data_IF_231450421040
#
_entry.id   IF_231450421040
#
_cell.length_a   1.000
_cell.length_b   1.000
_cell.length_c   1.000
_cell.angle_alpha   90.00
_cell.angle_beta   90.00
_cell.angle_gamma   90.00
#
_symmetry.space_group_name_H-M   'P 1'
#
loop_
_entity.id
_entity.type
_entity.pdbx_description
1 polymer ?
#
# COMPACT_ATOMS: atom_id res chain seq x y z
N UNK A 1 -7.49 -14.84 -29.86
CA UNK A 1 -5.61 -14.71 -29.87
C UNK A 1 -5.39 -15.15 -28.07
N UNK A 2 -4.78 -16.19 -27.46
CA UNK A 2 -4.91 -16.99 -26.27
C UNK A 2 -3.92 -15.51 -25.49
N UNK A 3 -4.65 -15.05 -24.28
CA UNK A 3 -4.37 -14.24 -23.55
C UNK A 3 -2.80 -14.86 -23.20
N UNK A 4 -1.91 -13.65 -22.68
CA UNK A 4 -0.52 -13.74 -22.40
C UNK A 4 -0.66 -13.14 -20.96
N UNK A 5 -0.41 -13.06 -19.66
CA UNK A 5 -0.90 -12.07 -18.72
C UNK A 5 0.00 -12.96 -17.55
N UNK A 6 1.05 -11.50 -17.46
CA UNK A 6 2.10 -11.52 -16.60
C UNK A 6 1.94 -11.24 -15.31
N UNK A 7 2.27 -11.79 -14.26
CA UNK A 7 2.06 -10.89 -13.05
C UNK A 7 3.85 -11.37 -11.84
N UNK A 8 4.19 -9.92 -11.84
CA UNK A 8 5.62 -10.06 -11.15
C UNK A 8 5.57 -9.41 -10.06
N UNK A 9 6.50 -9.52 -9.10
CA UNK A 9 5.70 -9.29 -7.35
C UNK A 9 7.86 -9.61 -7.14
N UNK A 10 8.04 -8.20 -6.66
CA UNK A 10 9.34 -7.99 -5.97
C UNK A 10 9.76 -9.00 -4.55
N UNK A 11 10.70 -9.89 -4.46
CA UNK A 11 11.29 -10.76 -3.25
C UNK A 11 11.55 -9.90 -1.94
N UNK A 12 10.03 -10.46 -1.03
CA UNK A 12 10.48 -9.92 0.69
C UNK A 12 10.60 -8.03 -0.30
N UNK A 13 10.28 -6.98 -0.36
CA UNK A 13 10.59 -5.66 -1.12
C UNK A 13 11.16 -5.31 -0.28
N UNK A 14 10.51 -4.76 1.28
CA UNK A 14 11.62 -4.08 1.61
C UNK A 14 12.70 -4.08 2.63
N UNK A 15 12.78 -5.60 2.55
CA UNK A 15 14.17 -6.69 2.76
C UNK A 15 14.68 -6.39 2.01
N UNK A 16 14.78 -6.65 1.19
CA UNK A 16 15.73 -6.36 -0.52
C UNK A 16 16.61 -5.19 -0.51
N UNK A 17 15.63 -3.77 -0.10
CA UNK A 17 15.98 -2.58 -0.19
C UNK A 17 17.07 -2.45 0.72
N UNK A 18 16.47 -2.76 2.44
CA UNK A 18 17.19 -3.02 3.33
C UNK A 18 18.98 -3.46 2.80
N UNK A 19 18.66 -4.49 2.40
CA UNK A 19 19.79 -5.35 2.22
C UNK A 19 20.75 -4.97 1.01
N UNK A 20 20.34 -4.16 -0.29
CA UNK A 20 21.17 -3.51 -1.16
C UNK A 20 21.73 -2.43 -0.50
N UNK A 21 21.19 -1.77 0.96
CA UNK A 21 22.33 -1.07 1.20
C UNK A 21 22.98 -1.13 2.68
N UNK A 22 22.82 -2.46 2.87
CA UNK A 22 24.04 -3.01 3.98
C UNK A 22 24.03 -4.55 3.51
N UNK A 23 24.78 -5.21 3.05
CA UNK A 23 25.05 -6.66 3.01
C UNK A 23 25.42 -7.33 4.19
N UNK A 24 25.68 -6.69 5.47
CA UNK A 24 25.42 -7.53 6.47
C UNK A 24 24.12 -8.01 6.85
N UNK A 25 23.21 -7.40 6.01
CA UNK A 25 21.68 -7.86 6.49
C UNK A 25 21.56 -9.21 5.90
N UNK A 26 22.25 -9.85 4.91
CA UNK A 26 22.09 -10.95 4.36
C UNK A 26 22.06 -12.06 5.38
N UNK A 27 21.17 -13.10 4.92
CA UNK A 27 21.07 -14.46 5.17
C UNK A 27 20.52 -14.41 7.11
N UNK A 28 20.45 -13.32 7.77
CA UNK A 28 19.77 -12.68 8.84
C UNK A 28 18.24 -12.62 8.76
N UNK A 29 17.52 -13.56 9.82
CA UNK A 29 16.01 -12.96 10.10
C UNK A 29 15.90 -11.47 10.49
N UNK A 30 15.06 -10.56 9.51
CA UNK A 30 14.73 -9.32 9.58
C UNK A 30 13.41 -9.32 9.87
N UNK A 31 13.02 -8.19 10.14
CA UNK A 31 11.76 -7.85 10.19
C UNK A 31 11.70 -5.67 9.97
N UNK A 32 10.90 -5.65 8.96
CA UNK A 32 10.60 -4.01 8.74
C UNK A 32 9.67 -3.81 9.53
N UNK A 33 9.60 -2.75 9.93
CA UNK A 33 8.67 -2.31 11.13
C UNK A 33 8.72 -1.57 12.30
N UNK A 34 7.62 -1.40 13.43
CA UNK A 34 8.36 -1.34 14.81
C UNK A 34 7.53 -0.33 15.19
N UNK A 35 7.58 0.43 16.80
CA UNK A 35 6.93 1.02 17.59
C UNK A 35 5.81 0.09 18.50
N UNK A 36 5.55 0.32 19.74
CA UNK A 36 5.01 -0.57 20.45
C UNK A 36 3.65 -0.70 20.55
N UNK A 37 3.42 -0.44 19.25
CA UNK A 37 2.16 -0.88 18.57
C UNK A 37 2.23 -0.96 17.40
N UNK A 38 3.18 -0.94 16.75
CA UNK A 38 3.61 -1.35 15.40
C UNK A 38 3.17 -2.76 14.84
N UNK A 39 2.76 -2.69 13.17
CA UNK A 39 2.86 -4.25 12.82
C UNK A 39 3.98 -4.57 11.85
N UNK A 40 4.23 -6.04 11.79
CA UNK A 40 5.55 -6.14 11.03
C UNK A 40 5.19 -5.48 9.37
N UNK A 41 5.48 -4.74 8.43
CA UNK A 41 5.29 -4.29 7.12
C UNK A 41 5.90 -4.79 6.49
N UNK A 42 7.47 -5.67 6.85
CA UNK A 42 7.38 -6.72 5.81
C UNK A 42 8.40 -7.93 6.79
N UNK A 43 8.95 -8.97 6.27
CA UNK A 43 10.10 -9.85 6.96
C UNK A 43 10.52 -10.48 6.19
N UNK A 44 12.11 -10.96 6.75
CA UNK A 44 12.31 -11.62 5.38
C UNK A 44 12.19 -13.09 5.48
N UNK A 45 12.58 -13.85 4.42
CA UNK A 45 12.20 -15.48 4.11
C UNK A 45 12.52 -16.06 5.20
N UNK A 46 14.10 -16.19 5.81
CA UNK A 46 14.71 -16.62 7.42
C UNK A 46 13.57 -16.46 8.73
N UNK A 47 13.06 -14.88 8.79
CA UNK A 47 12.08 -15.19 9.99
C UNK A 47 10.85 -15.54 9.45
N UNK A 48 9.96 -15.39 8.49
CA UNK A 48 9.15 -16.54 7.81
C UNK A 48 8.91 -18.00 8.63
N UNK A 49 10.40 -18.57 8.42
CA UNK A 49 10.39 -20.06 8.88
C UNK A 49 9.83 -19.81 10.29
N UNK A 50 10.21 -19.01 10.94
CA UNK A 50 9.84 -19.12 12.34
C UNK A 50 8.14 -18.77 12.22
N UNK A 51 7.63 -18.62 11.50
CA UNK A 51 5.99 -18.06 11.66
C UNK A 51 5.50 -16.46 11.78
N UNK A 52 6.83 -15.98 11.16
CA UNK A 52 6.71 -14.41 11.32
C UNK A 52 5.86 -13.83 9.66
N UNK A 53 4.88 -13.13 9.65
CA UNK A 53 4.24 -13.00 9.01
C UNK A 53 3.99 -11.84 8.81
N UNK A 54 3.50 -10.55 7.60
CA UNK A 54 3.40 -9.49 7.62
C UNK A 54 1.95 -9.18 8.16
N UNK A 55 1.82 -8.11 8.62
CA UNK A 55 0.75 -7.37 9.43
C UNK A 55 0.38 -8.13 10.87
N UNK A 56 1.52 -9.06 11.34
CA UNK A 56 1.53 -9.57 12.60
C UNK A 56 1.94 -8.73 13.63
N UNK A 57 1.65 -8.24 14.64
CA UNK A 57 1.85 -7.12 15.69
C UNK A 57 3.35 -7.52 15.86
N UNK A 58 4.50 -6.68 16.05
CA UNK A 58 6.09 -6.97 16.43
C UNK A 58 6.12 -7.28 17.15
N UNK A 59 5.39 -7.42 18.54
CA UNK A 59 5.65 -7.91 19.64
C UNK A 59 5.70 -9.46 19.68
N UNK A 60 4.53 -9.58 19.01
CA UNK A 60 4.63 -11.13 18.59
C UNK A 60 5.66 -11.77 17.76
N UNK A 61 5.82 -11.54 16.52
CA UNK A 61 6.82 -11.56 15.73
C UNK A 61 8.55 -11.44 16.85
N UNK A 62 8.09 -10.68 17.34
CA UNK A 62 9.63 -10.93 18.20
C UNK A 62 9.76 -12.43 19.33
N UNK A 63 8.28 -12.55 20.01
CA UNK A 63 8.12 -13.68 20.64
C UNK A 63 8.72 -15.00 19.92
N UNK A 64 8.11 -15.12 18.79
CA UNK A 64 8.50 -16.16 17.73
C UNK A 64 9.86 -16.16 17.32
N UNK A 65 10.31 -15.50 17.13
CA UNK A 65 12.13 -14.87 16.59
C UNK A 65 12.68 -14.16 17.05
N UNK A 66 13.28 -13.94 18.50
CA UNK A 66 13.88 -13.12 19.31
C UNK A 66 15.23 -12.82 18.75
N UNK A 67 15.91 -13.02 17.89
CA UNK A 67 16.87 -13.03 17.11
C UNK A 67 16.87 -11.92 15.94
N UNK A 68 15.33 -11.82 15.83
CA UNK A 68 15.06 -11.14 14.46
C UNK A 68 15.19 -9.25 14.89
N UNK A 69 16.28 -8.89 13.68
CA UNK A 69 17.25 -7.68 13.54
C UNK A 69 15.21 -7.00 12.88
N UNK A 70 15.02 -5.90 14.20
CA UNK A 70 14.47 -5.19 13.51
C UNK A 70 14.77 -3.51 13.25
N UNK A 71 13.99 -3.21 11.37
CA UNK A 71 14.42 -2.30 10.94
C UNK A 71 13.51 -1.39 10.72
N UNK A 72 13.01 -0.04 10.86
CA UNK A 72 12.04 0.81 10.93
C UNK A 72 12.03 1.76 9.47
N UNK A 73 11.64 1.01 8.62
CA UNK A 73 11.73 1.42 7.08
C UNK A 73 11.72 2.65 6.47
N UNK A 74 11.99 2.71 5.57
CA UNK A 74 12.54 4.20 4.65
C UNK A 74 11.51 4.29 3.75
N UNK A 75 10.33 4.59 3.88
CA UNK A 75 9.22 4.54 2.72
C UNK A 75 9.53 5.73 1.72
N UNK A 76 10.17 6.29 1.81
CA UNK A 76 10.78 7.63 0.97
C UNK A 76 11.90 6.87 -0.53
N UNK A 77 12.57 6.14 0.63
CA UNK A 77 13.78 5.49 -0.50
C UNK A 77 13.12 4.23 -1.10
N UNK A 78 11.95 3.24 -0.27
CA UNK A 78 11.30 1.91 -1.06
C UNK A 78 10.16 2.82 -2.60
N UNK A 79 9.65 3.86 -1.98
CA UNK A 79 8.64 4.74 -3.16
C UNK A 79 10.11 4.47 -4.82
N UNK A 80 11.11 5.35 -4.14
CA UNK A 80 12.23 5.35 -4.97
C UNK A 80 12.44 4.52 -5.87
N UNK A 81 12.99 3.51 -5.09
CA UNK A 81 13.09 2.35 -5.49
C UNK A 81 11.92 1.60 -6.52
N UNK A 82 10.94 1.69 -6.51
CA UNK A 82 10.00 0.91 -6.63
C UNK A 82 9.67 2.12 -8.07
N UNK A 83 9.28 3.25 -8.21
CA UNK A 83 9.49 4.43 -9.00
C UNK A 83 10.85 3.74 -10.14
N UNK A 84 12.03 3.32 -9.63
CA UNK A 84 12.59 2.96 -10.71
C UNK A 84 12.82 1.44 -11.41
N UNK A 85 12.17 0.26 -10.56
CA UNK A 85 11.14 -0.99 -10.93
C UNK A 85 10.60 -0.38 -12.48
N UNK A 86 9.52 0.13 -11.78
CA UNK A 86 8.22 0.54 -12.51
C UNK A 86 8.89 1.16 -13.85
N UNK A 87 9.55 1.82 -13.84
CA UNK A 87 10.52 2.39 -14.83
C UNK A 87 10.97 1.39 -16.30
N UNK A 88 11.93 0.28 -15.60
CA UNK A 88 12.39 -0.27 -16.56
C UNK A 88 11.13 -1.43 -16.86
N UNK A 89 10.08 -1.45 -16.12
CA UNK A 89 8.98 -2.46 -16.66
C UNK A 89 8.67 -1.78 -17.66
N UNK A 90 8.06 -0.58 -17.37
CA UNK A 90 7.38 0.47 -18.98
C UNK A 90 8.14 0.91 -19.89
N UNK A 91 9.42 0.78 -19.83
CA UNK A 91 10.18 0.89 -21.13
C UNK A 91 9.99 -0.30 -21.89
N UNK A 92 9.51 -1.45 -21.28
CA UNK A 92 9.67 -2.74 -22.47
C UNK A 92 8.06 -3.29 -22.59
N UNK A 93 7.31 -3.21 -21.50
CA UNK A 93 6.29 -3.76 -21.47
C UNK A 93 5.02 -3.02 -21.99
N UNK A 94 4.34 -3.61 -23.21
CA UNK A 94 3.16 -3.24 -23.72
C UNK A 94 1.92 -2.57 -23.05
N UNK A 95 1.56 -3.21 -22.25
CA UNK A 95 0.41 -2.75 -21.20
C UNK A 95 1.03 -3.06 -19.82
N UNK A 96 1.17 -2.18 -18.27
CA UNK A 96 1.92 -1.97 -17.70
C UNK A 96 0.04 -1.77 -16.44
N UNK A 97 -0.09 -2.65 -15.23
CA UNK A 97 -0.75 -2.22 -14.60
C UNK A 97 0.16 -1.93 -13.25
N UNK A 98 0.80 -1.39 -12.17
CA UNK A 98 0.40 -1.54 -10.99
C UNK A 98 -0.02 -1.38 -9.44
N UNK A 99 -0.13 -2.74 -9.69
CA UNK A 99 -1.13 -3.16 -8.70
C UNK A 99 -0.80 -2.91 -6.91
N UNK A 100 0.88 -2.71 -6.94
CA UNK A 100 0.93 -2.21 -5.23
C UNK A 100 2.73 -1.12 -5.72
N UNK A 101 2.93 -1.43 -4.87
CA UNK A 101 4.56 -0.64 -4.12
C UNK A 101 5.66 -1.89 -4.92
N UNK A 102 5.50 -2.86 -5.09
CA UNK A 102 6.21 -4.34 -5.77
C UNK A 102 5.69 -5.19 -6.35
N UNK A 103 3.87 -4.91 -6.73
CA UNK A 103 3.44 -6.22 -8.03
C UNK A 103 2.83 -5.11 -9.26
N UNK A 104 3.07 -6.13 -9.91
CA UNK A 104 2.71 -5.56 -11.52
C UNK A 104 2.21 -6.61 -12.25
N UNK A 105 1.13 -6.30 -13.37
CA UNK A 105 0.54 -7.01 -14.30
C UNK A 105 1.14 -7.05 -15.34
N UNK A 106 1.14 -7.59 -16.53
CA UNK A 106 1.73 -7.41 -17.78
C UNK A 106 0.62 -8.01 -18.41
N UNK A 107 0.30 -7.36 -19.84
CA UNK A 107 -0.22 -8.55 -20.29
C UNK A 107 0.35 -8.20 -22.20
N UNK A 108 1.60 -9.39 -22.24
CA UNK A 108 2.23 -9.42 -23.06
C UNK A 108 1.56 -10.11 -24.28
N UNK A 109 -0.08 -9.88 -24.82
CA UNK A 109 -0.61 -11.13 -25.69
C UNK A 109 0.11 -10.43 -26.94
N UNK A 110 0.25 -11.74 -27.87
CA UNK A 110 0.89 -11.40 -28.82
C UNK A 110 2.06 -11.25 -29.18
N UNK A 111 3.04 -11.00 -28.11
CA UNK A 111 4.44 -11.02 -28.02
C UNK A 111 5.17 -12.54 -28.68
N UNK A 112 4.46 -13.30 -28.37
CA UNK A 112 4.97 -15.14 -28.48
C UNK A 112 5.54 -15.22 -29.82
N UNK A 113 4.94 -14.12 -30.86
CA UNK A 113 5.13 -13.73 -31.99
C UNK A 113 6.51 -13.26 -32.87
N UNK A 114 7.43 -12.69 -31.55
CA UNK A 114 8.21 -12.18 -31.96
C UNK A 114 9.69 -12.64 -30.91
N UNK A 115 8.91 -12.89 -29.97
CA UNK A 115 10.48 -13.64 -28.63
C UNK A 115 10.10 -14.63 -27.85
N UNK A 116 8.64 -15.20 -28.09
CA UNK A 116 8.59 -16.09 -26.87
C UNK A 116 8.18 -15.44 -25.39
N UNK A 117 7.03 -15.49 -25.17
CA UNK A 117 6.01 -14.74 -23.53
C UNK A 117 7.10 -15.06 -22.59
N UNK A 118 7.43 -15.98 -22.24
CA UNK A 118 7.86 -16.71 -21.36
C UNK A 118 9.64 -16.31 -21.45
N UNK A 119 10.43 -16.20 -22.25
CA UNK A 119 11.88 -15.60 -22.69
C UNK A 119 11.85 -14.42 -22.59
N UNK A 120 10.62 -13.47 -22.99
CA UNK A 120 10.95 -12.44 -23.18
C UNK A 120 10.77 -12.07 -21.10
N UNK A 121 9.83 -12.33 -20.95
CA UNK A 121 9.75 -11.86 -19.22
C UNK A 121 10.94 -12.49 -18.81
N UNK A 122 11.70 -13.42 -19.02
CA UNK A 122 12.84 -13.65 -18.12
C UNK A 122 13.90 -12.36 -18.28
N UNK A 123 13.83 -12.17 -19.13
CA UNK A 123 14.80 -11.15 -19.87
C UNK A 123 14.60 -9.98 -19.16
N UNK A 124 13.50 -9.34 -19.05
CA UNK A 124 12.22 -8.53 -18.46
C UNK A 124 13.43 -8.55 -16.97
N UNK A 125 12.62 -9.76 -16.50
CA UNK A 125 13.35 -9.94 -14.77
C UNK A 125 15.05 -9.57 -14.41
N UNK A 126 15.55 -10.28 -15.57
CA UNK A 126 17.18 -10.09 -15.64
C UNK A 126 17.30 -8.87 -15.48
N UNK A 127 16.73 -7.98 -15.90
CA UNK A 127 16.88 -6.54 -16.47
C UNK A 127 16.50 -6.16 -14.89
N UNK A 128 15.40 -5.78 -14.74
CA UNK A 128 15.28 -5.27 -13.51
C UNK A 128 16.20 -5.87 -12.38
N UNK A 129 16.57 -6.89 -12.21
CA UNK A 129 17.39 -7.32 -11.09
C UNK A 129 19.07 -6.47 -11.72
N UNK A 130 19.32 -6.62 -12.63
CA UNK A 130 20.41 -5.69 -13.08
C UNK A 130 20.42 -4.42 -12.73
N UNK A 131 19.50 -3.96 -13.06
CA UNK A 131 19.29 -2.30 -13.16
C UNK A 131 18.87 -1.49 -11.69
N UNK A 132 18.35 -2.47 -10.80
CA UNK A 132 18.10 -1.83 -9.59
C UNK A 132 18.84 -2.75 -8.39
N UNK A 133 19.02 -3.99 -8.85
CA UNK A 133 19.81 -4.51 -8.02
C UNK A 133 18.82 -5.68 -7.08
N UNK A 134 17.29 -5.16 -7.44
CA UNK A 134 16.01 -5.73 -6.75
C UNK A 134 16.06 -7.08 -7.34
N UNK A 135 15.63 -8.45 -6.22
CA UNK A 135 15.06 -9.82 -7.28
C UNK A 135 13.54 -9.42 -7.26
N UNK A 136 13.34 -10.06 -8.75
CA UNK A 136 11.72 -10.21 -8.63
C UNK A 136 11.16 -11.40 -9.22
N UNK A 137 9.94 -11.46 -8.74
CA UNK A 137 9.83 -13.42 -9.39
C UNK A 137 8.55 -12.98 -10.12
N UNK A 138 8.47 -14.16 -10.80
CA UNK A 138 7.45 -13.61 -11.88
C UNK A 138 6.33 -15.00 -12.26
N UNK A 139 5.06 -15.06 -12.61
CA UNK A 139 4.56 -16.07 -13.63
C UNK A 139 3.79 -15.89 -14.80
N UNK A 140 3.84 -16.58 -15.68
CA UNK A 140 3.14 -16.11 -17.12
C UNK A 140 1.97 -17.10 -16.93
N UNK A 141 0.96 -16.75 -17.61
CA UNK A 141 -0.47 -17.58 -17.59
C UNK A 141 -1.22 -16.94 -18.07
N UNK A 142 -2.75 -17.45 -18.72
CA UNK A 142 -4.12 -17.02 -19.37
C UNK A 142 -4.58 -15.44 -18.72
N UNK A 143 -4.35 -15.76 -17.16
CA UNK A 143 -5.30 -14.05 -16.35
C UNK A 143 -4.57 -13.77 -15.42
N UNK A 144 -5.15 -12.70 -14.90
CA UNK A 144 -4.47 -11.75 -13.61
C UNK A 144 -4.27 -12.93 -12.54
N UNK A 145 -5.45 -13.61 -12.44
CA UNK A 145 -5.94 -14.55 -10.74
C UNK A 145 -5.00 -15.97 -11.07
N UNK A 146 -4.67 -16.49 -11.72
CA UNK A 146 -3.65 -17.47 -12.29
C UNK A 146 -2.09 -17.20 -11.70
N UNK A 147 -1.87 -15.88 -12.89
CA UNK A 147 -0.62 -15.62 -12.88
C UNK A 147 -0.25 -15.49 -11.63
N UNK A 148 -1.33 -14.48 -10.60
CA UNK A 148 -1.15 -13.77 -9.38
C UNK A 148 -0.12 -15.18 -8.36
N UNK A 149 -1.36 -15.94 -8.36
CA UNK A 149 -1.11 -17.65 -7.72
C UNK A 149 0.01 -18.03 -8.11
N UNK A 150 0.28 -18.37 -9.04
CA UNK A 150 1.47 -18.85 -9.41
C UNK A 150 2.90 -18.43 -8.91
N UNK A 151 2.69 -16.72 -9.00
CA UNK A 151 3.96 -15.58 -8.54
C UNK A 151 3.95 -16.31 -6.97
N UNK A 152 3.00 -16.28 -6.48
CA UNK A 152 3.18 -16.64 -4.81
C UNK A 152 3.62 -18.11 -4.42
N UNK A 153 2.92 -19.27 -5.73
CA UNK A 153 3.63 -20.55 -5.07
C UNK A 153 5.10 -20.37 -5.68
N UNK A 154 5.76 -19.85 -6.33
CA UNK A 154 7.27 -19.93 -7.37
C UNK A 154 8.47 -19.17 -6.40
N UNK A 155 7.49 -17.96 -5.22
CA UNK A 155 8.72 -17.77 -4.63
C UNK A 155 9.13 -18.64 -3.54
N UNK A 156 10.96 -18.47 -3.15
CA UNK A 156 11.65 -17.30 -3.75
C UNK A 156 12.08 -17.51 -4.92
N UNK A 157 12.47 -16.30 -5.58
CA UNK A 157 13.21 -16.30 -7.09
C UNK A 157 12.24 -17.19 -8.07
N UNK A 158 10.99 -17.31 -8.08
CA UNK A 158 10.59 -18.11 -9.29
C UNK A 158 9.86 -17.82 -10.04
N UNK A 159 10.71 -18.40 -11.51
CA UNK A 159 9.59 -17.91 -12.46
C UNK A 159 9.27 -19.16 -12.94
N UNK A 160 7.81 -19.07 -13.61
CA UNK A 160 6.81 -20.11 -13.76
C UNK A 160 6.35 -19.90 -14.69
N UNK A 161 6.15 -20.82 -15.69
CA UNK A 161 4.88 -20.48 -16.88
C UNK A 161 3.81 -21.51 -16.79
N UNK A 162 2.63 -21.32 -16.75
CA UNK A 162 1.06 -22.02 -16.62
C UNK A 162 0.89 -21.64 -17.64
N UNK A 163 0.63 -22.67 -18.26
CA UNK A 163 -0.27 -22.81 -19.94
C UNK A 163 -1.56 -23.23 -19.37
N UNK A 164 -2.79 -22.97 -20.51
CA UNK A 164 -4.15 -23.05 -19.91
C UNK A 164 -4.25 -24.21 -19.47
N UNK A 165 -3.96 -25.35 -20.55
CA UNK A 165 -4.05 -26.74 -20.26
C UNK A 165 -4.00 -27.17 -19.09
N UNK A 166 -2.83 -26.61 -18.01
CA UNK A 166 -2.29 -27.19 -17.09
C UNK A 166 -3.20 -26.04 -15.58
N UNK A 167 -3.60 -24.80 -16.27
CA UNK A 167 -4.27 -24.12 -14.93
C UNK A 167 -4.91 -24.76 -13.67
N UNK A 168 -5.85 -26.29 -14.50
CA UNK A 168 -6.90 -26.93 -13.05
C UNK A 168 -5.84 -27.36 -12.25
N UNK A 169 -4.76 -28.17 -13.05
CA UNK A 169 -4.04 -29.14 -12.35
C UNK A 169 -2.97 -28.53 -11.28
N UNK A 170 -2.63 -27.26 -11.47
CA UNK A 170 -2.12 -26.75 -11.07
C UNK A 170 -2.98 -25.65 -9.63
N UNK A 171 -4.03 -25.29 -10.09
CA UNK A 171 -4.90 -24.89 -8.64
C UNK A 171 -5.24 -26.12 -7.79
N UNK A 172 -5.75 -26.83 -8.69
CA UNK A 172 -6.74 -28.14 -7.43
C UNK A 172 -5.92 -28.43 -6.05
N UNK A 173 -4.90 -28.75 -6.24
CA UNK A 173 -3.96 -29.26 -5.02
C UNK A 173 -4.26 -27.88 -3.79
N UNK A 174 -4.43 -26.82 -4.15
CA UNK A 174 -3.62 -25.33 -3.65
C UNK A 174 -4.65 -25.37 -2.81
N UNK A 175 -4.68 -24.33 -1.65
CA UNK A 175 -5.28 -23.84 -0.17
C UNK A 175 -6.57 -22.88 -1.38
N UNK A 176 -7.91 -22.95 -0.62
CA UNK A 176 -8.57 -21.62 -1.28
C UNK A 176 -8.25 -20.62 -0.69
N UNK A 177 -7.15 -20.48 0.75
CA UNK A 177 -6.42 -18.96 1.10
C UNK A 177 -5.93 -18.42 -0.20
N UNK A 178 -5.11 -18.98 -1.04
CA UNK A 178 -4.78 -18.81 -2.28
C UNK A 178 -4.96 -17.91 -2.97
N UNK A 179 -6.49 -17.83 -3.72
CA UNK A 179 -7.54 -17.37 -4.46
C UNK A 179 -7.52 -15.57 -3.64
N UNK A 180 -7.13 -15.04 -4.75
CA UNK A 180 -7.19 -13.57 -4.51
C UNK A 180 -8.74 -12.99 -4.02
N UNK A 181 -9.29 -12.63 -3.16
CA UNK A 181 -10.25 -12.06 -2.19
C UNK A 181 -10.63 -13.42 -1.35
N UNK A 182 -10.36 -14.08 -1.24
CA UNK A 182 -10.68 -14.79 0.18
C UNK A 182 -9.35 -14.61 1.24
N UNK A 183 -10.26 -14.21 2.42
CA UNK A 183 -9.51 -13.75 2.93
C UNK A 183 -9.39 -14.26 4.44
N UNK A 184 -9.12 -14.41 5.79
CA UNK A 184 -8.95 -15.28 7.08
C UNK A 184 -10.61 -15.77 7.17
N UNK A 185 -11.57 -14.44 6.93
CA UNK A 185 -12.79 -14.55 7.82
C UNK A 185 -13.58 -15.74 6.73
N UNK A 186 -13.02 -15.45 5.25
CA UNK A 186 -13.88 -16.39 4.16
C UNK A 186 -13.56 -17.62 4.43
N UNK A 187 -12.21 -17.65 4.67
CA UNK A 187 -11.57 -19.05 4.70
C UNK A 187 -11.82 -20.01 5.70
N UNK A 188 -12.27 -19.17 6.86
CA UNK A 188 -12.48 -19.76 7.95
C UNK A 188 -13.82 -20.14 7.79
N UNK A 189 -14.76 -19.54 7.31
CA UNK A 189 -16.40 -19.75 6.92
C UNK A 189 -16.04 -21.18 5.88
N UNK A 190 -15.67 -20.92 5.05
CA UNK A 190 -15.52 -22.03 3.88
C UNK A 190 -14.68 -23.90 4.50
N UNK A 191 -14.06 -23.24 5.38
CA UNK A 191 -12.96 -24.24 6.53
C UNK A 191 -14.04 -25.42 7.37
N UNK A 192 -14.61 -24.71 7.42
CA UNK A 192 -16.12 -25.16 8.61
C UNK A 192 -16.77 -25.76 7.98
N UNK A 193 -17.15 -25.68 6.69
CA UNK A 193 -18.09 -26.73 5.83
C UNK A 193 -17.41 -28.23 5.19
N UNK A 194 -16.08 -27.92 5.08
CA UNK A 194 -15.23 -28.88 4.45
C UNK A 194 -14.14 -28.57 3.66
N UNK A 195 -14.25 -27.34 2.91
CA UNK A 195 -13.71 -27.01 1.61
C UNK A 195 -12.86 -25.57 2.05
N UNK A 196 -11.06 -26.96 1.99
CA UNK A 196 -10.31 -26.48 1.98
C UNK A 196 -9.21 -26.05 1.34
N UNK A 197 -9.79 -26.53 -0.06
CA UNK A 197 -9.11 -26.48 -1.79
C UNK A 197 -9.66 -26.39 -2.63
N UNK A 198 -8.99 -25.65 -3.32
CA UNK A 198 -9.31 -25.32 -4.76
C UNK A 198 -10.54 -26.07 -5.27
N UNK A 199 -9.48 -27.54 -5.54
CA UNK A 199 -10.30 -28.52 -6.03
C UNK A 199 -12.20 -28.65 -5.48
N UNK A 200 -12.16 -29.25 -4.16
CA UNK A 200 -13.47 -29.42 -3.30
C UNK A 200 -13.96 -27.79 -3.79
N UNK A 201 -13.91 -26.60 -4.11
CA UNK A 201 -14.39 -25.49 -4.10
C UNK A 201 -15.13 -25.32 -5.83
N UNK A 202 -13.91 -25.76 -6.84
CA UNK A 202 -14.58 -25.70 -8.05
C UNK A 202 -15.35 -26.67 -8.06
N UNK A 203 -15.84 -27.67 -8.11
CA UNK A 203 -16.82 -28.58 -8.13
C UNK A 203 -17.82 -28.78 -7.37
N UNK A 204 -18.17 -27.50 -6.18
CA UNK A 204 -19.31 -27.12 -5.91
C UNK A 204 -20.24 -26.06 -6.97
N UNK A 205 -21.59 -26.32 -6.60
CA UNK A 205 -22.57 -25.50 -7.60
C UNK A 205 -22.59 -24.10 -7.03
N UNK A 206 -22.15 -22.91 -8.30
CA UNK A 206 -21.98 -21.89 -7.52
C UNK A 206 -22.86 -21.10 -6.94
N UNK A 207 -24.29 -21.75 -7.19
CA UNK A 207 -25.75 -21.14 -6.54
C UNK A 207 -25.53 -21.21 -5.59
N UNK A 208 -24.65 -22.22 -4.59
CA UNK A 208 -24.53 -22.86 -2.79
C UNK A 208 -23.62 -21.65 -2.59
N UNK A 209 -22.72 -21.14 -3.16
CA UNK A 209 -21.41 -20.26 -2.92
C UNK A 209 -22.31 -18.83 -2.95
N UNK A 210 -23.20 -19.01 -3.94
CA UNK A 210 -23.59 -17.25 -3.57
C UNK A 210 -24.51 -16.96 -2.57
N UNK A 211 -25.08 -18.31 -2.53
CA UNK A 211 -26.06 -18.09 -1.24
C UNK A 211 -25.86 -18.09 -0.03
N UNK A 212 -24.26 -18.12 0.48
CA UNK A 212 -23.46 -18.46 1.44
C UNK A 212 -22.84 -17.44 1.55
N UNK A 213 -22.34 -16.46 0.66
CA UNK A 213 -21.43 -15.54 0.30
C UNK A 213 -21.56 -13.92 -0.62
N UNK A 214 -22.75 -14.20 -0.51
CA UNK A 214 -23.71 -13.28 -1.84
C UNK A 214 -22.56 -13.16 -3.30
N UNK A 215 -22.41 -12.58 -3.90
CA UNK A 215 -21.95 -12.23 -5.09
C UNK A 215 -20.50 -12.59 -5.04
N UNK A 216 -19.61 -12.39 -4.34
CA UNK A 216 -18.46 -12.74 -4.05
C UNK A 216 -18.45 -13.88 -4.36
N UNK A 217 -18.96 -14.93 -3.77
CA UNK A 217 -19.29 -16.58 -3.87
C UNK A 217 -18.92 -17.22 -5.74
N UNK A 218 -19.64 -16.27 -6.29
CA UNK A 218 -19.56 -16.63 -7.68
C UNK A 218 -18.40 -16.30 -8.19
N UNK A 219 -17.82 -14.82 -8.01
CA UNK A 219 -16.65 -14.39 -8.13
C UNK A 219 -15.38 -15.70 -7.84
N UNK A 220 -15.23 -16.21 -6.45
CA UNK A 220 -14.51 -17.02 -5.85
C UNK A 220 -14.52 -18.57 -6.53
N UNK A 221 -15.60 -18.93 -7.08
CA UNK A 221 -15.96 -19.86 -8.14
C UNK A 221 -15.67 -19.71 -8.99
N UNK A 222 -15.57 -19.00 -9.92
CA UNK A 222 -15.02 -18.73 -10.96
C UNK A 222 -13.44 -18.46 -10.86
N UNK A 223 -12.93 -17.62 -9.96
CA UNK A 223 -11.56 -17.73 -10.34
C UNK A 223 -10.87 -19.71 -9.32
N UNK A 224 -11.77 -19.88 -8.87
CA UNK A 224 -11.26 -21.54 -8.49
C UNK A 224 -10.91 -22.58 -9.84
N UNK A 225 -11.94 -22.27 -10.73
CA UNK A 225 -12.36 -22.58 -12.30
C UNK A 225 -10.88 -21.70 -12.95
N UNK A 226 -10.09 -21.22 -12.47
CA UNK A 226 -9.04 -20.44 -13.12
C UNK A 226 -10.05 -19.37 -14.42
N UNK A 227 -11.14 -18.88 -13.88
CA UNK A 227 -11.88 -17.97 -15.04
C UNK A 227 -11.45 -16.59 -14.55
N UNK A 228 -10.95 -15.95 -14.92
CA UNK A 228 -10.83 -14.60 -15.13
C UNK A 228 -10.72 -13.67 -15.98
N UNK A 229 -11.49 -12.61 -16.37
CA UNK A 229 -12.05 -11.91 -17.67
C UNK A 229 -11.19 -9.91 -17.08
N UNK A 230 -10.80 -10.31 -15.99
CA UNK A 230 -10.59 -8.76 -15.98
C UNK A 230 -9.19 -8.62 -16.87
N UNK A 231 -9.35 -7.41 -17.30
CA UNK A 231 -8.40 -6.84 -18.25
C UNK A 231 -6.79 -6.43 -17.61
N UNK A 232 -5.83 -6.65 -17.97
CA UNK A 232 -4.76 -5.53 -17.05
C UNK A 232 -5.28 -4.23 -17.77
N UNK A 233 -5.44 -3.49 -16.72
CA UNK A 233 -5.54 -1.73 -17.16
C UNK A 233 -4.38 -0.86 -17.03
N UNK A 234 -3.88 -0.34 -17.74
CA UNK A 234 -3.23 0.30 -17.67
C UNK A 234 -3.10 1.89 -16.57
N UNK A 235 -1.84 1.64 -16.20
CA UNK A 235 -1.51 2.52 -14.92
C UNK A 235 -2.21 4.01 -15.33
N UNK A 236 -2.85 3.74 -14.31
CA UNK A 236 -4.06 5.24 -13.78
C UNK A 236 -3.53 6.24 -12.80
N UNK A 237 -3.29 7.27 -12.83
CA UNK A 237 -2.85 8.28 -11.55
C UNK A 237 -3.89 8.04 -10.33
N UNK A 238 -3.06 8.36 -9.40
CA UNK A 238 -3.29 8.17 -7.83
C UNK A 238 -5.17 9.00 -8.12
N UNK A 239 -5.69 7.74 -6.93
CA UNK A 239 -7.24 8.26 -7.19
C UNK A 239 -7.50 9.37 -5.78
N UNK A 240 -6.76 9.07 -5.15
CA UNK A 240 -6.76 9.24 -3.51
C UNK A 240 -5.41 9.44 -3.14
N UNK A 241 -5.39 10.90 -1.72
CA UNK A 241 -4.47 10.95 -0.89
C UNK A 241 -4.51 10.73 0.13
N UNK A 242 -4.20 9.83 1.52
CA UNK A 242 -4.52 9.79 2.94
C UNK A 242 -3.45 9.81 3.78
N UNK A 243 -3.69 10.07 4.86
CA UNK A 243 -2.86 9.93 6.10
C UNK A 243 -3.94 9.65 7.49
N UNK A 244 -3.07 8.55 7.43
CA UNK A 244 -3.89 8.15 9.09
C UNK A 244 -2.37 8.16 10.47
N UNK A 245 -2.80 8.17 11.64
CA UNK A 245 -2.16 8.47 12.60
C UNK A 245 -2.63 7.22 13.95
N UNK A 246 -2.20 6.19 14.20
CA UNK A 246 -2.72 6.06 15.08
C UNK A 246 -1.86 6.04 16.54
N UNK A 247 -2.65 5.78 18.16
CA UNK A 247 -1.86 6.83 18.57
C UNK A 247 -1.03 5.49 19.50
N UNK A 248 -0.20 5.94 20.24
CA UNK A 248 0.69 5.35 21.38
C UNK A 248 -0.28 5.13 22.27
N UNK A 249 -0.98 6.18 22.88
CA UNK A 249 -1.86 5.87 24.29
C UNK A 249 -3.51 6.16 23.61
N UNK A 250 -4.39 5.79 24.06
CA UNK A 250 -5.72 6.36 23.93
C UNK A 250 -6.10 7.47 23.99
N UNK A 251 -6.53 8.06 23.29
CA UNK A 251 -6.87 9.72 23.65
C UNK A 251 -8.29 10.76 23.82
N UNK A 252 -8.44 11.26 24.66
CA UNK A 252 -9.95 12.27 24.51
C UNK A 252 -9.37 13.72 24.36
N UNK A 253 -8.22 13.99 24.45
CA UNK A 253 -7.75 15.03 24.20
C UNK A 253 -8.06 16.04 22.91
N UNK A 254 -9.12 16.16 23.09
CA UNK A 254 -10.26 17.60 21.46
C UNK A 254 -8.84 18.22 21.13
N UNK A 255 -7.97 19.08 21.87
CA UNK A 255 -7.73 20.01 21.30
C UNK A 255 -6.20 19.22 21.01
N UNK A 256 -5.39 18.71 21.60
CA UNK A 256 -4.40 17.69 20.61
C UNK A 256 -4.93 17.22 19.44
N UNK A 257 -6.02 16.27 19.86
CA UNK A 257 -6.76 15.67 18.05
C UNK A 257 -6.71 16.62 17.38
N UNK A 258 -7.49 17.92 17.32
CA UNK A 258 -7.45 19.42 16.24
C UNK A 258 -6.13 19.23 16.08
N UNK A 259 -5.14 19.46 17.09
CA UNK A 259 -3.51 19.91 16.33
C UNK A 259 -3.19 18.91 15.62
N UNK A 260 -3.65 18.07 15.88
CA UNK A 260 -3.01 16.73 14.63
C UNK A 260 -3.46 16.15 13.56
N UNK A 261 -5.04 16.88 13.03
CA UNK A 261 -5.66 16.85 11.66
C UNK A 261 -5.40 18.50 11.46
N UNK A 262 -4.85 19.14 12.15
CA UNK A 262 -4.44 20.36 11.15
C UNK A 262 -3.12 20.42 10.91
N UNK A 263 -1.95 19.53 11.44
CA UNK A 263 -1.09 19.34 10.85
C UNK A 263 -0.99 18.33 9.80
N UNK A 264 -1.97 16.95 9.55
CA UNK A 264 -2.18 16.03 8.89
C UNK A 264 -2.88 16.84 7.33
N UNK A 265 -3.54 17.78 7.39
CA UNK A 265 -4.71 18.10 6.35
C UNK A 265 -2.98 19.00 5.84
N UNK A 266 -2.39 19.94 6.56
CA UNK A 266 -1.13 20.99 6.17
C UNK A 266 -0.03 19.61 5.69
N UNK A 267 0.40 18.43 5.51
CA UNK A 267 0.69 17.77 5.02
C UNK A 267 0.53 17.37 3.54
N UNK A 268 -1.15 16.60 3.24
CA UNK A 268 -1.57 16.62 2.37
C UNK A 268 -1.76 17.57 1.89
N UNK A 269 -1.98 18.71 2.15
CA UNK A 269 -2.21 19.80 1.20
C UNK A 269 -1.04 20.60 0.40
N UNK A 270 0.29 19.87 0.78
CA UNK A 270 1.59 20.44 0.76
C UNK A 270 2.22 19.39 -0.52
N UNK A 271 1.49 18.20 0.14
CA UNK A 271 1.44 16.93 -1.06
C UNK A 271 0.84 17.25 -2.36
N UNK A 272 -0.49 17.69 -2.07
CA UNK A 272 -1.32 17.80 -3.33
C UNK A 272 -0.98 19.16 -4.08
N UNK A 273 -0.40 20.60 -3.29
CA UNK A 273 0.65 21.47 -4.42
C UNK A 273 1.33 20.69 -4.78
N UNK A 274 2.51 20.04 -3.74
CA UNK A 274 3.66 19.77 -5.15
C UNK A 274 3.69 18.66 -6.19
N UNK A 275 2.34 17.99 -5.95
CA UNK A 275 2.54 17.33 -7.16
C UNK A 275 1.48 17.85 -8.16
N UNK A 276 0.80 19.01 -7.80
CA UNK A 276 -0.27 20.00 -8.74
C UNK A 276 -1.49 19.02 -8.83
N UNK A 277 -2.31 18.35 -7.79
CA UNK A 277 -3.70 17.85 -7.64
C UNK A 277 -4.52 19.21 -6.72
N UNK A 278 -5.44 19.29 -6.96
CA UNK A 278 -7.06 19.31 -6.43
C UNK A 278 -8.05 18.68 -5.83
N UNK A 279 -8.53 18.95 -4.48
CA UNK A 279 -8.92 17.63 -4.21
C UNK A 279 -10.55 17.76 -4.18
N UNK A 280 -11.38 17.08 -4.33
CA UNK A 280 -13.16 17.46 -4.03
C UNK A 280 -13.93 17.03 -3.44
N UNK A 281 -13.37 15.83 -2.58
CA UNK A 281 -14.02 14.84 -1.60
C UNK A 281 -13.34 15.03 -0.39
N UNK A 282 -13.33 14.95 0.82
CA UNK A 282 -12.95 15.21 2.24
C UNK A 282 -13.47 13.94 2.82
N UNK A 283 -12.80 13.24 3.24
CA UNK A 283 -13.39 11.88 4.49
C UNK A 283 -12.19 12.33 5.47
N UNK A 284 -13.35 11.82 6.55
CA UNK A 284 -12.89 12.31 8.32
C UNK A 284 -12.80 10.80 8.89
N UNK A 285 -12.11 9.94 9.67
CA UNK A 285 -11.89 8.99 9.78
C UNK A 285 -11.37 8.86 11.48
N UNK A 286 -12.33 8.20 12.17
CA UNK A 286 -12.19 7.68 13.39
C UNK A 286 -11.83 6.87 13.90
N UNK A 287 -11.01 5.95 14.70
CA UNK A 287 -11.65 4.60 15.20
C UNK A 287 -10.96 4.82 16.92
N UNK A 288 -12.22 4.11 17.71
CA UNK A 288 -12.22 4.14 18.93
C UNK A 288 -11.52 3.37 19.49
N UNK A 289 -11.23 3.16 20.96
CA UNK A 289 -10.43 2.09 21.56
C UNK A 289 -10.96 0.83 21.41
N UNK A 290 -12.29 0.52 21.13
CA UNK A 290 -13.22 -0.97 21.31
C UNK A 290 -12.77 -1.28 19.65
N UNK A 291 -11.93 -0.33 18.72
CA UNK A 291 -11.95 -0.84 17.28
C UNK A 291 -12.87 -0.85 16.27
N UNK A 292 -14.25 0.10 16.81
CA UNK A 292 -15.08 0.58 16.20
C UNK A 292 -14.62 1.61 15.44
N UNK A 293 -14.70 1.40 13.93
CA UNK A 293 -14.13 2.54 12.96
C UNK A 293 -15.62 3.67 12.20
N UNK A 294 -15.43 5.25 12.53
CA UNK A 294 -16.81 5.80 11.97
C UNK A 294 -15.81 7.00 11.22
N UNK A 295 -16.54 6.83 9.61
CA UNK A 295 -16.11 7.64 8.81
C UNK A 295 -17.66 8.97 8.58
N UNK A 296 -16.99 10.30 8.07
CA UNK A 296 -17.72 10.88 7.56
C UNK A 296 -17.03 11.71 6.16
N UNK A 297 -17.86 12.11 5.21
CA UNK A 297 -17.17 12.73 4.14
C UNK A 297 -18.27 13.38 3.98
N UNK A 298 -17.54 14.45 3.11
CA UNK A 298 -18.43 16.00 1.91
C UNK A 298 -17.36 15.88 0.92
N UNK A 299 -18.22 17.03 0.01
CA UNK A 299 -17.75 17.18 -1.52
C UNK A 299 -18.06 19.08 -1.11
N UNK A 300 -16.70 19.61 -1.30
CA UNK A 300 -16.32 20.44 -1.94
C UNK A 300 -15.78 21.05 -3.19
N UNK A 301 -15.64 22.34 -3.18
CA UNK A 301 -15.07 22.65 -4.81
C UNK A 301 -13.70 22.17 -4.48
N UNK A 302 -13.00 22.40 -5.78
CA UNK A 302 -11.97 21.34 -6.09
C UNK A 302 -10.86 22.67 -5.56
N UNK A 303 -9.61 22.16 -4.29
CA UNK A 303 -9.02 23.08 -3.67
C UNK A 303 -8.31 22.37 -3.12
N UNK A 304 -6.37 23.27 -3.25
CA UNK A 304 -5.44 22.51 -2.33
C UNK A 304 -5.43 23.66 -1.40
N UNK A 305 -6.14 24.82 -0.69
CA UNK A 305 -5.88 25.80 -0.23
C UNK A 305 -6.01 25.07 1.40
N UNK A 306 -4.75 24.75 2.02
CA UNK A 306 -4.47 24.52 3.90
C UNK A 306 -6.27 25.19 4.26
N UNK A 307 -6.21 26.42 4.33
CA UNK A 307 -6.96 26.64 5.59
C UNK A 307 -8.44 26.64 4.89
N UNK A 308 -8.96 26.48 3.53
CA UNK A 308 -10.63 26.00 3.61
C UNK A 308 -9.96 24.82 3.74
N UNK A 309 -9.58 23.32 3.52
CA UNK A 309 -9.43 21.87 3.89
C UNK A 309 -9.64 21.83 5.63
N UNK A 310 -8.15 22.66 6.35
CA UNK A 310 -8.46 22.83 7.65
C UNK A 310 -10.19 22.95 8.11
N UNK A 311 -10.29 23.94 8.05
CA UNK A 311 -11.96 24.45 8.42
C UNK A 311 -12.86 23.33 8.17
N UNK A 312 -12.94 22.60 6.86
CA UNK A 312 -13.64 21.63 6.69
C UNK A 312 -13.55 20.32 7.53
N UNK A 313 -12.38 19.70 7.60
CA UNK A 313 -12.08 18.67 8.28
C UNK A 313 -12.22 18.45 9.87
N UNK A 314 -11.81 20.11 10.52
CA UNK A 314 -12.30 20.35 12.05
C UNK A 314 -13.52 19.89 11.92
N UNK A 315 -14.54 20.66 11.05
CA UNK A 315 -16.16 20.78 11.32
C UNK A 315 -16.41 19.20 11.11
N UNK A 316 -16.04 18.54 10.00
CA UNK A 316 -16.22 17.02 9.56
C UNK A 316 -16.40 16.62 11.53
N UNK A 317 -14.77 16.71 11.59
CA UNK A 317 -14.39 16.03 13.12
C UNK A 317 -15.78 16.67 14.20
N UNK A 318 -16.15 17.61 14.29
CA UNK A 318 -17.05 17.65 15.64
C UNK A 318 -18.23 17.46 15.27
N UNK A 319 -18.57 16.97 14.13
CA UNK A 319 -19.79 16.09 13.64
C UNK A 319 -19.50 14.55 13.75
N UNK A 320 -18.29 13.93 13.46
CA UNK A 320 -17.76 12.76 13.77
C UNK A 320 -17.91 12.31 15.58
N UNK A 321 -17.23 12.82 16.33
CA UNK A 321 -16.67 12.70 17.39
C UNK A 321 -17.90 13.12 18.28
N UNK A 322 -19.03 11.70 18.42
CA UNK A 322 -20.27 12.18 19.15
C UNK A 322 -20.18 11.60 20.37
N UNK A 323 -19.28 10.41 20.24
CA UNK A 323 -18.92 9.42 22.07
C UNK A 323 -18.16 9.91 22.62
N UNK A 324 -18.10 9.93 23.89
CA UNK A 324 -17.11 10.53 24.77
C UNK A 324 -15.96 9.12 25.20
N UNK A 325 -15.63 8.70 24.15
CA UNK A 325 -15.06 7.20 23.88
C UNK A 325 -13.53 7.99 23.49
N UNK A 326 -12.54 7.01 24.41
CA UNK A 326 -11.26 7.31 23.93
C UNK A 326 -10.76 7.00 22.15
N UNK A 327 -9.96 7.90 22.01
CA UNK A 327 -9.92 7.67 20.34
C UNK A 327 -8.40 6.75 19.91
N UNK A 328 -8.27 5.79 19.03
CA UNK A 328 -7.02 4.80 18.58
C UNK A 328 -6.18 5.65 17.92
N UNK A 329 -7.10 5.89 17.16
CA UNK A 329 -6.60 6.72 15.46
C UNK A 329 -7.43 7.43 14.87
N UNK A 330 -6.95 8.42 14.26
CA UNK A 330 -7.63 9.37 13.40
C UNK A 330 -6.31 9.48 11.88
N UNK A 331 -7.86 9.78 10.95
CA UNK A 331 -7.15 9.60 9.87
C UNK A 331 -8.23 10.58 8.92
N UNK A 332 -7.20 11.24 7.74
CA UNK A 332 -7.76 12.33 7.00
C UNK A 332 -7.39 11.19 5.19
N UNK A 333 -8.58 11.44 4.27
CA UNK A 333 -8.20 11.07 2.97
C UNK A 333 -8.98 12.25 2.55
N UNK A 334 -8.32 12.75 1.26
CA UNK A 334 -8.72 13.35 -0.10
C UNK A 334 -8.50 12.22 -1.33
N UNK A 335 -10.01 12.74 -1.99
CA UNK A 335 -10.19 12.04 -3.15
C UNK A 335 -11.15 12.81 -4.00
N UNK A 336 -11.03 12.37 -5.34
CA UNK A 336 -11.63 13.16 -6.37
C UNK A 336 -10.68 14.02 -6.87
N UNK A 337 -9.71 13.35 -7.20
CA UNK A 337 -8.14 14.21 -7.25
C UNK A 337 -8.23 14.83 -8.87
N UNK A 338 -8.12 15.93 -9.44
CA UNK A 338 -7.91 16.16 -10.30
C UNK A 338 -6.69 17.19 -11.08
N UNK A 339 -5.72 17.23 -11.89
CA UNK A 339 -4.83 18.15 -12.44
C UNK A 339 -5.34 19.49 -12.48
N UNK A 340 -4.12 20.47 -11.75
CA UNK A 340 -5.00 21.85 -11.94
C UNK A 340 -4.36 22.38 -10.52
N UNK A 341 -4.29 23.94 -11.16
CA UNK A 341 -3.21 25.00 -9.74
C UNK A 341 -4.99 25.36 -9.12
N UNK A 342 -4.67 25.84 -8.02
CA UNK A 342 -5.82 26.49 -7.54
C UNK A 342 -6.02 27.69 -7.75
N UNK A 343 -7.53 27.47 -7.87
CA UNK A 343 -7.94 28.94 -8.76
C UNK A 343 -8.30 30.30 -7.61
N UNK A 344 -7.40 31.07 -7.42
CA UNK A 344 -7.07 31.88 -6.61
C UNK A 344 -9.17 32.62 -6.49
N UNK A 345 -9.42 32.69 -5.04
CA UNK A 345 -10.76 33.07 -5.01
C UNK A 345 -10.56 34.05 -4.59
N UNK A 346 -10.36 35.58 -5.87
CA UNK A 346 -10.39 37.21 -5.72
C UNK A 346 -11.04 37.76 -4.01
N UNK A 347 -12.05 36.84 -3.21
CA UNK A 347 -12.82 37.64 -2.39
C UNK A 347 -12.17 36.58 -0.98
N UNK A 348 -11.84 35.09 -1.14
CA UNK A 348 -11.39 34.60 0.23
C UNK A 348 -9.90 34.25 0.26
N UNK A 349 -9.32 34.68 -0.41
CA UNK A 349 -7.72 34.71 -0.64
C UNK A 349 -7.05 35.75 -0.42
N UNK A 350 -5.87 36.18 0.38
CA UNK A 350 -5.25 37.79 0.87
C UNK A 350 -3.72 37.09 0.28
N UNK A 351 -3.81 38.08 -0.37
CA UNK A 351 -2.45 38.09 -1.57
C UNK A 351 -0.56 37.80 -0.35
N UNK A 352 -0.95 37.88 0.89
CA UNK A 352 -0.12 37.61 2.21
C UNK A 352 -0.10 35.76 2.68
N UNK A 353 -1.85 35.04 2.51
CA UNK A 353 -1.90 34.05 2.69
C UNK A 353 -1.21 33.09 1.72
N UNK A 354 -0.90 33.45 0.49
CA UNK A 354 -0.67 32.89 -0.93
C UNK A 354 0.52 33.10 -1.21
N UNK A 355 1.46 33.98 -0.73
CA UNK A 355 2.70 34.29 -0.64
C UNK A 355 3.08 33.67 0.52
N UNK A 356 2.55 33.21 1.92
CA UNK A 356 3.18 32.74 3.14
C UNK A 356 3.16 31.20 2.56
N UNK A 357 2.15 30.43 1.70
CA UNK A 357 1.78 29.34 1.23
C UNK A 357 3.25 28.71 0.58
N UNK A 358 3.45 29.87 -0.40
CA UNK A 358 4.63 30.03 -1.65
C UNK A 358 5.94 29.74 -0.86
N UNK A 359 6.16 30.49 0.29
CA UNK A 359 7.26 30.36 1.20
C UNK A 359 7.64 29.43 1.71
N UNK A 360 6.14 29.19 2.32
CA UNK A 360 6.54 27.86 3.36
C UNK A 360 6.81 26.42 2.49
N UNK A 361 6.02 26.29 1.43
CA UNK A 361 6.13 24.91 0.24
C UNK A 361 7.87 25.16 -0.04
N UNK A 362 8.22 26.43 -0.31
CA UNK A 362 9.75 26.64 -0.94
C UNK A 362 10.75 26.57 0.26
N UNK A 363 10.44 26.37 1.60
CA UNK A 363 11.29 25.81 2.65
C UNK A 363 11.30 24.31 2.57
N UNK A 364 10.33 23.89 2.51
CA UNK A 364 9.61 22.66 2.87
C UNK A 364 10.91 21.37 1.59
N UNK A 365 10.21 21.88 0.26
CA UNK A 365 11.20 21.70 -0.62
C UNK A 365 12.77 21.50 -0.49
N UNK A 366 13.24 22.64 0.14
CA UNK A 366 14.54 22.69 -0.16
C UNK A 366 15.32 21.84 1.47
N UNK A 367 14.33 22.18 2.22
CA UNK A 367 15.17 21.68 4.01
C UNK A 367 14.01 20.21 4.75
N UNK A 368 13.18 19.82 3.56
CA UNK A 368 12.32 18.52 4.11
C UNK A 368 11.05 19.24 4.92
N UNK A 369 9.84 18.43 4.80
CA UNK A 369 8.42 18.87 4.86
C UNK A 369 8.56 19.11 6.79
N UNK A 370 9.50 18.45 7.60
CA UNK A 370 9.93 18.85 9.41
C UNK A 370 10.21 20.59 9.16
N UNK A 371 10.44 20.89 8.29
CA UNK A 371 11.63 22.09 8.80
C UNK A 371 10.73 23.06 9.10
N UNK A 372 9.69 23.30 8.53
CA UNK A 372 8.75 24.48 8.78
C UNK A 372 7.24 24.14 9.05
N UNK A 373 6.36 24.33 10.41
CA UNK A 373 5.46 23.62 10.48
C UNK A 373 4.40 24.96 11.25
N UNK A 374 2.89 24.88 11.01
CA UNK A 374 2.33 25.43 11.93
C UNK A 374 2.34 25.22 13.58
N UNK A 375 2.79 26.11 14.47
CA UNK A 375 2.94 25.48 15.42
C UNK A 375 1.81 24.44 16.19
N UNK A 376 0.24 24.87 15.61
CA UNK A 376 -0.94 23.90 16.11
C UNK A 376 -1.01 22.58 15.50
N UNK A 377 0.03 22.12 14.24
CA UNK A 377 0.51 20.75 14.08
C UNK A 377 1.62 20.32 14.13
N UNK A 378 2.20 20.75 15.49
CA UNK A 378 3.75 20.61 15.10
C UNK A 378 3.94 19.88 16.40
N UNK A 379 4.28 18.22 16.43
CA UNK A 379 5.12 17.53 17.17
C UNK A 379 6.00 17.86 17.67
N UNK A 380 6.52 18.45 18.39
CA UNK A 380 8.11 19.08 18.79
C UNK A 380 8.53 17.98 19.22
N UNK A 381 9.32 17.21 18.38
CA UNK A 381 10.34 16.23 19.24
C UNK A 381 11.56 16.90 20.13
N UNK A 382 10.88 16.25 21.25
CA UNK A 382 11.99 16.56 22.60
C UNK A 382 13.35 16.75 22.05
N UNK A 383 13.86 18.02 21.94
CA UNK A 383 15.73 18.14 21.62
C UNK A 383 16.02 17.13 22.30
N UNK A 384 16.65 16.39 21.98
CA UNK A 384 18.40 15.53 22.20
C UNK A 384 19.08 16.48 22.34
N UNK A 385 19.25 17.40 22.79
CA UNK A 385 20.13 18.32 22.84
C UNK A 385 20.98 18.40 23.75
N UNK A 386 22.24 17.53 24.28
CA UNK A 386 23.32 17.85 25.04
C UNK A 386 24.40 18.14 23.94
N UNK A 387 24.33 18.30 22.66
CA UNK A 387 25.21 18.74 21.81
C UNK A 387 25.61 19.90 21.42
N UNK A 388 24.96 20.83 21.62
CA UNK A 388 25.05 22.36 21.56
C UNK A 388 25.90 23.21 22.11
N UNK A 389 26.50 22.65 23.60
CA UNK A 389 27.51 23.51 24.36
C UNK A 389 28.65 23.08 24.47
N UNK A 390 29.21 22.02 23.57
CA UNK A 390 30.38 21.72 23.73
C UNK A 390 31.33 22.86 22.31
N UNK A 391 30.67 23.86 21.85
CA UNK A 391 32.09 24.85 20.82
C UNK A 391 31.91 26.36 21.61
N UNK A 392 32.87 26.06 23.13
CA UNK A 392 33.70 27.89 23.21
C UNK A 392 34.05 27.41 24.57
N UNK A 393 35.63 26.65 24.59
CA UNK A 393 36.69 26.79 25.27
C UNK A 393 38.00 26.44 24.36
#
# INVERSE_FOLDING_TARGET
MRRSIVHMDLDTFFVSCERLNNSQLEGIPLIIGGGDRGVVSSCSYEARRFGVRSAMPTAMALKLCPQAKVIKGDMERYSQLSHLVTEVIQEKAPIVEKASIDEFYLDITGMDRFHGCYQWTNDLAQRVLKETGLPISFALSINKTVSKIGTGEGKPKGHLDIPEDQVRNFLNPLSIQKIPMVGDVTFQLLSRIGIRTIKTLSEMPAEVLQRMIGKNGVEIWKKANGIDNNPVEPYTERKAISSEHTFTQDTIDIVHLKSILSGMVEKLAFQLRSEEWLTSTIVVKIRYSNFDTETRQCKIAYTSADHLLTKKVLGLFDLLYQRRMRLRLVGIRFSGLVRGTYQIDLFEDTEEMLSLYAAMDKMKSRYGYDSVMRCAGASLKPNSKDIILKRKS
#
